data_IF_100945636349
#
_entry.id   IF_100945636349
#
_cell.length_a   1.000
_cell.length_b   1.000
_cell.length_c   1.000
_cell.angle_alpha   90.00
_cell.angle_beta   90.00
_cell.angle_gamma   90.00
#
_symmetry.space_group_name_H-M   'P 1'
#
loop_
_entity.id
_entity.type
_entity.pdbx_description
1 polymer ?
#
# COMPACT_ATOMS: atom_id res chain seq x y z
N UNK A 1 -15.97 13.07 -21.08
CA UNK A 1 -17.48 11.95 -21.88
C UNK A 1 -18.37 12.44 -20.51
N UNK A 2 -18.26 11.89 -19.46
CA UNK A 2 -19.35 11.43 -18.78
C UNK A 2 -19.46 13.46 -18.18
N UNK A 3 -18.25 13.89 -17.48
CA UNK A 3 -18.76 15.36 -16.94
C UNK A 3 -19.28 16.23 -18.03
N UNK A 4 -19.61 15.41 -19.32
CA UNK A 4 -20.86 16.71 -20.45
C UNK A 4 -21.80 16.84 -19.82
N UNK A 5 -22.50 15.29 -19.42
CA UNK A 5 -23.70 14.42 -19.60
C UNK A 5 -23.97 14.75 -17.88
N UNK A 6 -23.34 14.54 -17.11
CA UNK A 6 -23.64 13.87 -15.89
C UNK A 6 -22.99 14.83 -14.73
N UNK A 7 -23.48 15.48 -13.67
CA UNK A 7 -22.89 15.87 -12.73
C UNK A 7 -21.92 14.53 -11.60
N UNK A 8 -20.87 15.34 -10.73
CA UNK A 8 -20.17 14.44 -10.01
C UNK A 8 -21.06 13.65 -9.04
N UNK A 9 -21.76 14.19 -8.37
CA UNK A 9 -22.89 13.71 -7.70
C UNK A 9 -23.47 12.15 -8.10
N UNK A 10 -23.68 12.39 -9.29
CA UNK A 10 -24.71 11.50 -9.92
C UNK A 10 -23.81 10.01 -10.75
N UNK A 11 -22.30 10.58 -10.73
CA UNK A 11 -21.62 9.17 -10.74
C UNK A 11 -20.91 8.23 -9.52
N UNK A 12 -20.91 6.97 -9.65
CA UNK A 12 -20.43 6.50 -8.62
C UNK A 12 -19.29 5.24 -9.42
N UNK A 13 -18.11 6.09 -8.71
CA UNK A 13 -16.80 4.72 -9.37
C UNK A 13 -17.00 3.72 -8.01
N UNK A 14 -16.91 2.56 -8.37
CA UNK A 14 -16.84 1.27 -8.10
C UNK A 14 -15.50 0.68 -7.65
N UNK A 15 -14.39 0.87 -6.87
CA UNK A 15 -13.66 0.19 -6.38
C UNK A 15 -13.99 -0.73 -5.37
N UNK A 16 -13.80 -1.92 -6.22
CA UNK A 16 -13.99 -3.74 -5.73
C UNK A 16 -13.03 -3.75 -4.61
N UNK A 17 -11.84 -3.01 -4.45
CA UNK A 17 -10.82 -3.18 -3.26
C UNK A 17 -11.46 -2.07 -2.15
N UNK A 18 -11.91 -1.10 -2.57
CA UNK A 18 -12.49 -0.69 -0.88
C UNK A 18 -13.87 -0.59 -0.74
N UNK A 19 -14.62 -1.15 -1.51
CA UNK A 19 -15.85 -1.86 -1.23
C UNK A 19 -15.48 -2.99 -0.17
N UNK A 20 -14.43 -3.70 -0.27
CA UNK A 20 -14.38 -4.61 0.84
C UNK A 20 -14.59 -4.46 2.57
N UNK A 21 -15.01 -4.52 3.54
CA UNK A 21 -15.05 -4.35 4.46
C UNK A 21 -13.72 -4.22 5.38
N UNK A 22 -12.99 -4.84 4.95
CA UNK A 22 -11.69 -4.82 5.54
C UNK A 22 -10.96 -3.36 5.09
N UNK A 23 -11.19 -2.73 3.81
CA UNK A 23 -10.69 -1.58 3.79
C UNK A 23 -11.08 -0.72 4.73
N UNK A 24 -12.23 -1.03 5.07
CA UNK A 24 -13.24 0.46 5.67
C UNK A 24 -12.57 -0.03 7.12
N UNK A 25 -12.12 -1.37 7.70
CA UNK A 25 -11.69 -1.30 9.03
C UNK A 25 -10.45 -1.02 8.92
N UNK A 26 -9.65 -0.31 7.86
CA UNK A 26 -8.38 0.68 8.58
C UNK A 26 -8.93 1.89 8.97
N UNK A 27 -10.11 2.79 8.67
CA UNK A 27 -11.00 3.92 9.17
C UNK A 27 -11.17 3.49 10.47
N UNK A 28 -12.05 2.45 10.77
CA UNK A 28 -12.74 2.09 12.01
C UNK A 28 -11.42 1.63 13.03
N UNK A 29 -10.44 1.46 12.46
CA UNK A 29 -9.73 1.11 13.40
C UNK A 29 -9.12 2.10 13.83
N UNK A 30 -8.46 3.20 12.73
CA UNK A 30 -8.09 4.29 13.64
C UNK A 30 -8.51 5.42 14.19
N UNK A 31 -9.89 5.55 13.78
CA UNK A 31 -11.11 6.61 13.93
C UNK A 31 -12.15 5.96 15.60
N UNK A 32 -12.33 4.92 15.77
CA UNK A 32 -12.90 4.76 16.84
C UNK A 32 -12.20 3.91 17.87
N UNK A 33 -10.82 3.85 17.92
CA UNK A 33 -10.03 3.83 18.93
C UNK A 33 -8.80 4.84 19.21
N UNK A 34 -9.46 5.82 20.43
CA UNK A 34 -8.60 6.66 20.53
C UNK A 34 -6.70 6.45 20.82
N UNK A 35 -5.97 5.25 21.09
CA UNK A 35 -5.02 4.78 21.86
C UNK A 35 -3.95 4.91 20.39
N UNK A 36 -4.37 4.68 19.02
CA UNK A 36 -3.61 4.67 18.16
C UNK A 36 -3.78 5.87 17.15
N UNK A 37 -4.82 6.73 17.11
CA UNK A 37 -4.89 8.05 16.51
C UNK A 37 -3.55 8.95 17.06
N UNK A 38 -3.12 9.22 18.30
CA UNK A 38 -2.40 10.29 18.60
C UNK A 38 -0.74 9.41 18.40
N UNK A 39 -0.37 8.49 17.94
CA UNK A 39 0.46 7.38 17.87
C UNK A 39 0.84 7.53 16.10
N UNK A 40 -0.22 7.90 15.02
CA UNK A 40 -0.63 7.89 13.98
C UNK A 40 0.27 9.04 13.17
N UNK A 41 1.26 9.35 13.86
CA UNK A 41 2.36 10.23 12.69
C UNK A 41 4.06 10.37 12.91
N UNK A 42 4.34 11.33 12.13
CA UNK A 42 6.16 11.26 12.01
C UNK A 42 6.63 11.26 13.57
N UNK A 43 5.93 11.51 14.26
CA UNK A 43 6.90 11.35 15.86
C UNK A 43 7.29 10.25 16.20
N UNK A 44 6.48 9.16 15.93
CA UNK A 44 6.22 7.20 16.25
C UNK A 44 6.27 6.70 15.08
N UNK A 45 5.56 6.94 13.82
CA UNK A 45 6.18 6.09 12.88
C UNK A 45 7.79 6.37 11.83
N UNK A 46 7.95 5.01 11.76
CA UNK A 46 9.47 5.45 11.25
C UNK A 46 9.39 4.90 9.64
N UNK A 47 8.15 4.55 8.99
CA UNK A 47 7.56 4.01 7.85
C UNK A 47 6.84 2.93 7.40
N UNK A 48 5.91 3.25 7.09
CA UNK A 48 4.83 2.55 6.71
C UNK A 48 4.83 1.46 5.05
N UNK A 49 4.70 0.25 4.82
CA UNK A 49 4.64 -0.83 3.83
C UNK A 49 3.28 -1.40 3.97
N UNK A 50 3.04 -1.56 2.24
CA UNK A 50 1.70 -1.46 1.50
C UNK A 50 1.98 -2.57 0.87
N UNK A 51 1.61 -3.81 0.77
CA UNK A 51 1.78 -4.83 0.21
C UNK A 51 0.56 -5.27 -0.64
N UNK A 52 0.53 -5.30 -1.76
CA UNK A 52 -0.57 -6.35 -2.83
C UNK A 52 -0.16 -7.19 -3.56
N UNK A 53 0.15 -8.28 -3.13
CA UNK A 53 0.57 -9.42 -3.79
C UNK A 53 -0.06 -10.75 -4.40
N UNK A 54 -0.23 -10.90 -5.46
CA UNK A 54 -0.69 -12.16 -5.94
C UNK A 54 0.06 -13.24 -6.44
N UNK A 55 -0.47 -14.72 -5.79
CA UNK A 55 0.29 -16.15 -6.51
C UNK A 55 -0.06 -16.27 -8.07
N UNK A 56 -1.33 -15.54 -8.45
CA UNK A 56 -1.57 -15.62 -9.90
C UNK A 56 -1.06 -15.11 -10.78
N UNK A 57 -0.80 -15.98 -11.85
CA UNK A 57 -0.40 -14.99 -13.16
C UNK A 57 -1.49 -13.95 -13.81
N UNK A 58 -0.80 -13.69 -15.28
CA UNK A 58 -2.05 -13.04 -15.49
C UNK A 58 -3.08 -13.30 -16.21
N UNK A 59 -3.18 -14.98 -16.34
CA UNK A 59 -3.89 -15.86 -17.25
C UNK A 59 -3.98 -15.73 -18.53
N UNK A 60 -5.78 -15.48 -19.26
CA UNK A 60 -6.26 -15.15 -20.04
C UNK A 60 -6.47 -13.42 -20.37
N UNK A 61 -5.29 -12.84 -19.59
CA UNK A 61 -5.73 -11.64 -19.57
C UNK A 61 -4.54 -10.44 -20.13
N UNK A 62 -3.61 -11.46 -21.14
CA UNK A 62 -2.57 -10.98 -21.27
C UNK A 62 -2.54 -9.56 -22.41
N UNK A 63 -3.73 -9.63 -23.32
CA UNK A 63 -3.64 -8.51 -24.25
C UNK A 63 -4.48 -7.25 -23.21
N UNK A 64 -5.19 -7.26 -22.07
CA UNK A 64 -5.50 -5.94 -21.14
C UNK A 64 -4.21 -5.38 -20.20
N UNK A 65 -3.03 -6.76 -19.74
CA UNK A 65 -2.23 -6.64 -18.93
C UNK A 65 -1.27 -5.64 -19.55
N UNK A 66 -0.80 -6.31 -21.25
CA UNK A 66 0.16 -5.64 -22.08
C UNK A 66 0.06 -4.17 -21.74
N UNK A 67 -1.28 -3.34 -21.56
CA UNK A 67 -1.68 -1.73 -21.84
C UNK A 67 -1.32 -1.74 -20.21
N UNK A 68 -2.15 -2.23 -19.60
CA UNK A 68 -2.17 -1.36 -18.04
C UNK A 68 -0.63 -1.69 -16.93
N UNK A 69 -0.32 -2.67 -16.98
CA UNK A 69 0.81 -3.43 -16.27
C UNK A 69 0.69 -2.86 -14.87
N UNK A 70 1.40 -3.41 -13.70
CA UNK A 70 1.57 -3.69 -12.74
C UNK A 70 0.71 -1.64 -12.49
N UNK A 71 1.83 -0.78 -12.40
CA UNK A 71 1.13 0.44 -12.30
C UNK A 71 -0.06 0.67 -12.36
N UNK A 72 -0.41 0.33 -13.51
CA UNK A 72 -2.37 1.17 -13.92
C UNK A 72 -3.09 0.25 -12.99
N UNK A 73 -3.14 -1.03 -13.31
CA UNK A 73 -4.03 -2.32 -12.84
C UNK A 73 -4.07 -1.87 -10.98
N UNK A 74 -2.67 -2.39 -10.61
CA UNK A 74 -2.69 -2.42 -9.40
C UNK A 74 -2.30 -0.81 -8.24
N UNK A 75 -1.59 -0.25 -8.58
CA UNK A 75 -0.80 1.00 -7.92
C UNK A 75 -1.53 2.04 -8.20
N UNK A 76 -2.31 2.38 -8.87
CA UNK A 76 -2.96 3.48 -9.58
C UNK A 76 -4.79 3.74 -9.10
N UNK A 77 -5.13 2.24 -9.22
CA UNK A 77 -6.43 1.75 -8.84
C UNK A 77 -6.29 1.41 -6.96
N UNK A 78 -5.82 1.07 -6.65
CA UNK A 78 -5.74 -0.12 -5.36
C UNK A 78 -5.04 0.34 -4.52
N UNK A 79 -3.78 0.09 -4.74
CA UNK A 79 -2.53 0.80 -3.71
C UNK A 79 -2.28 2.27 -3.52
N UNK A 80 -3.03 3.08 -4.06
CA UNK A 80 -2.92 4.48 -3.52
C UNK A 80 -4.22 4.88 -2.59
N UNK A 81 -5.34 4.52 -2.94
CA UNK A 81 -6.42 3.92 -2.14
C UNK A 81 -6.10 3.41 -0.72
N UNK A 82 -5.03 2.98 -0.91
CA UNK A 82 -4.87 2.34 0.63
C UNK A 82 -3.95 3.01 1.30
N UNK A 83 -3.05 3.64 0.59
CA UNK A 83 -2.45 5.13 0.95
C UNK A 83 -2.87 6.08 1.92
N UNK A 84 -3.90 6.46 0.83
CA UNK A 84 -4.70 7.17 0.91
C UNK A 84 -5.69 7.51 2.63
N UNK A 85 -6.30 5.68 2.17
CA UNK A 85 -6.72 5.62 4.12
C UNK A 85 -5.93 5.51 5.30
N UNK A 86 -4.73 5.21 4.69
CA UNK A 86 -3.72 5.16 5.78
C UNK A 86 -2.91 6.04 6.41
N UNK A 87 -2.87 7.31 5.53
CA UNK A 87 -2.29 8.89 5.67
C UNK A 87 -3.67 10.26 5.57
N UNK A 88 -5.20 10.09 5.79
CA UNK A 88 -5.67 11.14 5.77
C UNK A 88 -6.04 11.48 7.30
N UNK A 89 -6.52 12.47 7.26
CA UNK A 89 -6.89 12.89 8.30
C UNK A 89 -8.80 12.47 8.92
N UNK A 90 -9.44 11.95 9.65
CA UNK A 90 -10.25 11.70 10.29
C UNK A 90 -11.97 13.04 9.91
N UNK A 91 -12.39 12.89 8.87
CA UNK A 91 -13.11 13.78 8.29
C UNK A 91 -14.02 14.16 10.26
N UNK A 92 -14.33 15.43 9.94
CA UNK A 92 -15.24 16.35 10.88
C UNK A 92 -16.63 15.87 10.80
N UNK A 93 -16.79 15.50 9.59
CA UNK A 93 -18.38 14.74 9.79
C UNK A 93 -17.96 13.20 8.33
N UNK A 94 -18.71 12.17 9.06
CA UNK A 94 -18.48 10.94 8.56
C UNK A 94 -19.59 11.22 6.99
N UNK A 95 -19.19 11.88 6.10
CA UNK A 95 -19.81 12.21 4.82
C UNK A 95 -19.17 11.56 3.59
N UNK A 96 -19.90 11.43 2.54
CA UNK A 96 -19.14 11.10 1.01
C UNK A 96 -17.78 12.00 0.55
N UNK A 97 -18.76 13.43 0.54
CA UNK A 97 -17.66 14.71 0.28
C UNK A 97 -16.72 14.70 0.87
N UNK A 98 -16.87 14.71 2.80
CA UNK A 98 -15.54 15.02 3.63
C UNK A 98 -14.81 13.97 3.43
N UNK A 99 -14.92 12.77 3.58
CA UNK A 99 -13.95 11.91 3.26
C UNK A 99 -13.58 11.63 2.29
N UNK A 100 -13.92 12.16 0.99
CA UNK A 100 -13.30 12.63 -0.39
C UNK A 100 -12.26 13.33 -0.35
N UNK A 101 -12.59 14.39 0.01
CA UNK A 101 -11.79 15.49 0.62
C UNK A 101 -10.68 15.48 1.28
N UNK A 102 -10.71 14.60 2.42
CA UNK A 102 -9.43 14.20 2.94
C UNK A 102 -8.61 13.16 2.08
N UNK A 103 -9.20 12.59 1.23
CA UNK A 103 -8.23 11.76 0.41
C UNK A 103 -7.52 12.34 -0.13
N UNK A 104 -8.34 13.62 -0.96
CA UNK A 104 -7.50 14.59 -2.06
C UNK A 104 -6.76 15.08 -1.40
N UNK A 105 -6.74 15.71 -0.09
CA UNK A 105 -5.28 16.21 0.67
C UNK A 105 -4.05 14.95 1.05
N UNK A 106 -4.39 14.10 1.06
CA UNK A 106 -3.31 12.79 0.63
C UNK A 106 -2.67 13.10 -0.40
N UNK A 107 -3.24 13.14 -1.51
CA UNK A 107 -3.28 12.80 -2.83
C UNK A 107 -2.28 14.41 -3.06
N UNK A 108 -2.75 15.65 -3.23
CA UNK A 108 -2.46 16.46 -3.25
C UNK A 108 -0.68 16.81 -2.17
N UNK A 109 -0.62 16.08 -1.40
CA UNK A 109 0.59 15.86 -0.44
C UNK A 109 1.37 14.94 -0.95
N UNK A 110 1.40 14.42 -2.06
CA UNK A 110 2.16 13.38 -2.83
C UNK A 110 3.41 14.34 -3.04
N UNK A 111 4.63 13.77 -2.44
CA UNK A 111 6.07 14.69 -3.70
C UNK A 111 6.18 14.18 -4.58
N UNK A 112 6.17 15.02 -5.53
CA UNK A 112 6.45 14.81 -7.34
C UNK A 112 7.47 13.53 -6.99
N UNK A 113 7.91 12.77 -8.06
CA UNK A 113 9.07 11.81 -8.51
C UNK A 113 9.65 12.70 -9.43
N UNK A 114 10.76 13.02 -9.31
CA UNK A 114 12.16 13.62 -10.66
C UNK A 114 12.33 12.44 -10.80
N UNK A 115 13.22 12.59 -11.92
CA UNK A 115 14.08 11.55 -13.12
C UNK A 115 15.08 10.93 -12.22
N UNK A 116 15.60 11.78 -11.48
CA UNK A 116 16.46 10.76 -10.49
C UNK A 116 15.67 10.08 -9.54
N UNK A 117 14.91 10.42 -8.95
CA UNK A 117 13.69 9.65 -7.97
C UNK A 117 13.37 8.37 -8.57
N UNK A 118 13.05 8.26 -9.58
CA UNK A 118 12.25 7.51 -10.56
C UNK A 118 13.38 5.88 -10.51
N UNK A 119 14.59 6.51 -10.55
CA UNK A 119 15.62 5.57 -10.56
C UNK A 119 16.01 4.83 -9.38
N UNK A 120 16.26 5.66 -8.33
CA UNK A 120 16.40 5.37 -6.85
C UNK A 120 14.84 4.79 -5.93
N UNK A 121 13.37 5.76 -6.62
CA UNK A 121 12.64 4.50 -5.97
C UNK A 121 11.32 4.23 -6.24
N UNK A 122 11.61 3.63 -7.46
CA UNK A 122 10.97 3.00 -8.54
C UNK A 122 11.86 1.37 -8.75
N UNK A 123 11.30 0.59 -8.33
CA UNK A 123 11.82 -1.04 -9.03
C UNK A 123 10.94 -1.59 -9.71
N UNK A 124 10.87 -2.08 -10.78
CA UNK A 124 10.20 -2.60 -11.91
C UNK A 124 10.72 -4.12 -12.28
N UNK A 125 9.52 -5.54 -12.05
CA UNK A 125 10.11 -6.62 -12.96
C UNK A 125 8.77 -7.66 -13.50
N UNK A 126 9.38 -8.41 -14.22
CA UNK A 126 8.74 -9.00 -14.63
C UNK A 126 8.77 -10.92 -14.16
N UNK A 127 7.62 -11.48 -13.88
CA UNK A 127 8.01 -12.83 -13.41
C UNK A 127 8.40 -13.82 -14.40
N UNK A 128 9.26 -14.40 -14.75
CA UNK A 128 9.84 -15.36 -15.37
C UNK A 128 9.41 -16.86 -15.08
N UNK A 129 9.75 -17.95 -16.12
CA UNK A 129 9.18 -19.30 -15.79
C UNK A 129 10.01 -19.94 -14.27
N UNK A 130 9.24 -20.43 -14.05
CA UNK A 130 9.75 -21.35 -13.01
C UNK A 130 8.81 -22.64 -12.21
N UNK A 131 9.62 -23.23 -12.12
CA UNK A 131 8.95 -25.37 -12.01
C UNK A 131 8.07 -25.05 -13.40
N UNK A 132 6.91 -25.51 -13.40
CA UNK A 132 5.67 -25.41 -14.20
C UNK A 132 5.02 -24.75 -14.92
N UNK A 133 5.15 -22.82 -13.79
CA UNK A 133 4.42 -22.07 -14.11
C UNK A 133 5.36 -21.46 -15.40
N UNK A 134 4.48 -20.74 -16.81
CA UNK A 134 5.32 -19.82 -17.43
C UNK A 134 5.59 -18.49 -17.38
N UNK A 135 6.68 -18.21 -17.69
CA UNK A 135 6.88 -16.79 -17.93
C UNK A 135 5.86 -15.56 -18.37
N UNK A 136 6.22 -14.37 -18.04
CA UNK A 136 4.93 -13.43 -18.88
C UNK A 136 5.20 -13.37 -20.00
N UNK A 137 5.96 -13.63 -20.86
CA UNK A 137 6.42 -13.11 -22.07
C UNK A 137 6.01 -14.69 -23.01
N UNK A 138 5.79 -15.54 -22.07
CA UNK A 138 5.59 -17.22 -22.95
C UNK A 138 3.65 -17.25 -22.56
N UNK A 139 3.32 -16.22 -21.74
CA UNK A 139 1.84 -15.78 -22.18
C UNK A 139 1.07 -15.77 -23.02
N UNK A 140 -0.05 -16.04 -23.36
CA UNK A 140 -1.26 -15.79 -24.16
C UNK A 140 -1.32 -14.60 -24.43
N UNK A 141 -1.28 -14.05 -25.57
CA UNK A 141 -1.64 -12.30 -26.11
C UNK A 141 -0.46 -11.25 -25.72
N UNK A 142 0.88 -11.95 -24.79
CA UNK A 142 1.70 -10.79 -24.60
C UNK A 142 2.90 -10.64 -25.38
N UNK A 143 3.27 -10.36 -26.14
CA UNK A 143 4.42 -9.94 -26.71
C UNK A 143 6.03 -10.68 -26.38
N UNK A 144 6.86 -11.07 -27.28
CA UNK A 144 8.04 -11.82 -26.89
C UNK A 144 8.66 -10.93 -26.50
N UNK A 145 8.80 -9.64 -26.46
CA UNK A 145 9.55 -8.51 -26.38
C UNK A 145 9.32 -7.81 -25.38
N UNK A 146 7.90 -7.94 -24.71
CA UNK A 146 7.24 -7.18 -23.64
C UNK A 146 7.96 -6.84 -22.84
N UNK A 147 7.88 -5.41 -22.26
CA UNK A 147 8.54 -4.92 -21.37
C UNK A 147 7.79 -4.34 -19.85
N UNK A 148 6.42 -5.08 -20.21
CA UNK A 148 5.52 -4.84 -19.38
C UNK A 148 5.74 -4.83 -17.67
N UNK A 149 5.53 -3.98 -16.72
CA UNK A 149 6.10 -4.67 -15.49
C UNK A 149 4.96 -5.79 -14.58
N UNK A 150 5.40 -6.79 -14.19
CA UNK A 150 4.46 -7.68 -13.46
C UNK A 150 4.39 -7.11 -12.18
N UNK A 151 5.64 -6.82 -11.50
CA UNK A 151 5.68 -6.53 -10.14
C UNK A 151 6.53 -5.22 -10.34
N UNK A 152 5.71 -4.15 -9.21
CA UNK A 152 6.56 -2.83 -9.35
C UNK A 152 6.70 -2.36 -7.29
N UNK A 153 7.81 -1.80 -7.37
CA UNK A 153 8.22 -1.68 -6.11
C UNK A 153 8.23 -0.26 -5.69
N UNK A 154 7.51 0.56 -4.95
CA UNK A 154 7.65 2.59 -5.01
C UNK A 154 8.26 2.52 -3.57
N UNK A 155 8.60 4.07 -3.02
CA UNK A 155 8.79 4.75 -2.51
C UNK A 155 8.24 5.77 -2.23
N UNK A 156 7.31 6.34 -1.63
CA UNK A 156 6.17 7.56 -1.91
C UNK A 156 6.41 8.43 -0.50
N UNK A 157 6.50 10.06 -0.74
CA UNK A 157 6.86 11.00 0.40
C UNK A 157 5.34 11.64 0.58
N UNK A 158 4.76 11.92 1.38
CA UNK A 158 3.50 12.49 1.59
C UNK A 158 4.33 13.77 2.67
N UNK A 159 4.35 15.34 2.08
CA UNK A 159 4.51 16.43 2.46
C UNK A 159 3.73 16.88 2.74
N UNK A 160 3.36 16.55 4.27
CA UNK A 160 2.69 17.45 5.24
C UNK A 160 2.84 17.34 6.80
N UNK A 161 2.12 18.08 7.37
CA UNK A 161 2.26 18.07 8.89
C UNK A 161 2.67 16.29 9.71
N UNK A 162 1.88 15.84 9.24
CA UNK A 162 1.71 14.44 10.20
C UNK A 162 2.86 13.50 9.30
N UNK A 163 2.84 13.56 7.95
CA UNK A 163 3.71 12.32 7.02
C UNK A 163 4.84 12.90 6.98
N UNK A 164 5.72 13.83 6.57
CA UNK A 164 6.89 14.74 6.17
C UNK A 164 8.20 14.15 6.71
N UNK A 165 8.74 13.34 5.82
CA UNK A 165 9.74 12.14 6.63
C UNK A 165 9.52 11.46 6.46
N UNK A 166 8.14 10.46 6.83
CA UNK A 166 8.08 9.29 6.56
C UNK A 166 7.73 8.55 5.44
N UNK A 167 8.71 7.61 4.76
CA UNK A 167 8.61 6.82 3.85
C UNK A 167 7.16 5.91 3.85
N UNK A 168 6.44 6.25 2.75
CA UNK A 168 5.90 5.13 2.24
C UNK A 168 6.10 3.96 1.01
N UNK A 169 6.22 3.00 1.75
CA UNK A 169 6.94 1.59 0.90
C UNK A 169 5.84 0.89 0.25
N UNK A 170 5.36 1.03 -1.06
CA UNK A 170 4.13 0.29 -1.64
C UNK A 170 4.46 -0.64 -2.44
N UNK A 171 4.70 -1.92 -2.66
CA UNK A 171 4.43 -3.23 -3.91
C UNK A 171 3.28 -3.60 -3.89
N UNK A 172 3.48 -4.20 -5.46
CA UNK A 172 2.40 -5.05 -6.09
C UNK A 172 3.62 -6.07 -6.78
N UNK A 173 2.55 -7.23 -7.17
CA UNK A 173 2.87 -8.41 -7.93
C UNK A 173 2.39 -9.35 -8.02
N UNK A 174 2.30 -10.10 -9.91
CA UNK A 174 2.08 -11.44 -10.11
C UNK A 174 2.83 -12.55 -10.24
N UNK A 175 2.34 -13.96 -10.00
CA UNK A 175 2.82 -14.93 -9.30
C UNK A 175 3.75 -15.16 -8.40
N UNK A 176 3.64 -14.11 -7.62
CA UNK A 176 4.30 -13.90 -6.33
C UNK A 176 4.47 -15.70 -5.15
N UNK A 177 5.15 -15.85 -4.25
CA UNK A 177 5.21 -17.10 -3.86
C UNK A 177 4.57 -17.23 -2.46
N UNK A 178 3.42 -15.99 -2.41
CA UNK A 178 2.42 -15.81 -1.34
C UNK A 178 1.14 -15.14 -2.37
N UNK A 179 -0.09 -14.82 -1.79
CA UNK A 179 -1.17 -14.06 -2.16
C UNK A 179 -1.42 -13.44 -0.95
N UNK A 180 -0.95 -12.20 -0.87
CA UNK A 180 -1.46 -11.33 0.35
C UNK A 180 -1.63 -9.58 0.48
N UNK A 181 -2.55 -9.14 1.18
CA UNK A 181 -2.79 -7.62 1.48
C UNK A 181 -2.73 -6.96 2.64
N UNK A 182 -2.02 -5.87 3.19
CA UNK A 182 -1.43 -5.77 4.32
C UNK A 182 -0.94 -4.03 4.52
N UNK A 183 -1.26 -3.94 5.48
CA UNK A 183 -0.16 -2.82 5.78
C UNK A 183 0.27 -2.82 7.15
N UNK A 184 1.70 -2.55 6.78
CA UNK A 184 2.51 -2.72 7.95
C UNK A 184 3.03 -1.27 8.27
N UNK A 185 2.32 -0.91 9.48
CA UNK A 185 3.22 0.47 10.36
C UNK A 185 4.48 0.10 11.34
N UNK A 186 5.77 0.94 10.41
CA UNK A 186 6.44 0.08 11.92
C UNK A 186 7.16 1.51 12.80
N UNK A 187 6.77 1.53 13.81
CA UNK A 187 6.88 2.76 14.27
C UNK A 187 8.46 2.99 15.01
N UNK A 188 8.81 3.89 15.60
CA UNK A 188 10.04 4.66 15.52
C UNK A 188 10.87 3.22 17.01
N UNK A 189 12.04 3.07 16.67
CA UNK A 189 12.95 2.56 18.41
C UNK A 189 12.36 3.69 18.89
N UNK A 190 13.01 2.46 20.21
CA UNK A 190 13.04 3.55 22.05
C UNK A 190 14.11 4.39 21.95
N UNK A 191 13.81 5.59 22.03
CA UNK A 191 14.98 6.48 22.41
C UNK A 191 16.10 5.96 23.09
N UNK A 192 16.29 4.90 24.21
CA UNK A 192 17.20 4.32 24.84
C UNK A 192 16.75 2.97 24.97
N UNK A 193 17.65 2.38 25.21
CA UNK A 193 18.27 0.57 24.93
C UNK A 193 18.27 0.07 26.66
N UNK A 194 17.52 0.10 27.56
CA UNK A 194 17.49 0.06 28.79
C UNK A 194 18.00 -1.27 28.76
N UNK A 195 17.31 -1.95 28.06
CA UNK A 195 18.19 -3.81 28.93
C UNK A 195 19.25 -4.23 27.42
N UNK A 196 20.64 -4.58 28.20
CA UNK A 196 21.59 -5.19 27.79
C UNK A 196 21.08 -6.26 26.75
N UNK A 197 21.65 -6.76 25.50
CA UNK A 197 21.33 -7.25 24.62
C UNK A 197 22.23 -8.54 24.54
N UNK A 198 22.02 -9.61 25.29
CA UNK A 198 23.15 -11.03 25.19
C UNK A 198 22.87 -10.91 23.65
N UNK A 199 23.69 -11.81 22.85
CA UNK A 199 23.26 -12.58 21.62
C UNK A 199 23.40 -11.45 20.26
N UNK A 200 22.91 -10.18 20.59
CA UNK A 200 22.62 -9.28 19.50
C UNK A 200 21.36 -9.66 18.95
N UNK A 201 20.22 -10.27 19.67
CA UNK A 201 18.80 -10.04 20.07
C UNK A 201 18.18 -9.32 20.74
N UNK A 202 18.40 -7.75 20.18
CA UNK A 202 17.84 -6.60 20.74
C UNK A 202 16.37 -6.42 20.15
N UNK A 203 15.52 -5.70 21.32
CA UNK A 203 14.05 -5.35 21.06
C UNK A 203 14.44 -4.43 19.58
N UNK A 204 13.61 -4.93 18.88
CA UNK A 204 12.99 -3.96 17.43
C UNK A 204 12.47 -3.40 17.36
N UNK A 205 12.16 -2.57 16.90
CA UNK A 205 10.55 -1.39 16.48
C UNK A 205 9.38 -2.23 16.98
N UNK A 206 8.45 -1.34 17.44
CA UNK A 206 7.35 -2.24 17.53
C UNK A 206 6.29 -1.90 15.77
N UNK A 207 5.59 -3.37 15.83
CA UNK A 207 5.02 -2.82 14.28
C UNK A 207 3.51 -3.03 14.39
N UNK A 208 2.87 -2.54 13.41
CA UNK A 208 1.05 -3.04 13.65
C UNK A 208 0.96 -3.38 12.13
N UNK A 209 0.15 -5.10 12.36
CA UNK A 209 -0.02 -5.85 10.84
C UNK A 209 -1.36 -5.09 10.59
N UNK A 210 -1.91 -4.85 9.46
CA UNK A 210 -3.52 -4.63 9.15
C UNK A 210 -3.23 -5.43 8.11
N UNK A 211 -4.18 -6.45 7.75
CA UNK A 211 -3.72 -7.49 7.22
C UNK A 211 -5.35 -7.71 6.54
N UNK A 212 -5.76 -7.40 4.84
CA UNK A 212 -6.51 -7.19 4.68
C UNK A 212 -7.05 -8.58 3.69
N UNK A 213 -5.52 -9.06 3.05
CA UNK A 213 -6.01 -10.87 3.12
C UNK A 213 -5.05 -11.72 3.03
N UNK A 214 -5.14 -12.88 3.14
CA UNK A 214 -6.33 -13.64 3.02
C UNK A 214 -7.31 -13.88 4.41
N UNK A 215 -5.98 -13.51 5.49
CA UNK A 215 -7.01 -13.58 6.65
C UNK A 215 -6.77 -12.60 7.48
N UNK A 216 -8.38 -11.42 7.50
CA UNK A 216 -8.22 -10.31 7.80
C UNK A 216 -8.14 -10.56 9.31
N UNK A 217 -7.64 -8.99 9.97
CA UNK A 217 -7.07 -9.18 11.45
C UNK A 217 -5.79 -8.01 11.55
N UNK A 218 -6.06 -7.54 12.85
CA UNK A 218 -4.72 -6.35 13.36
C UNK A 218 -4.25 -7.26 14.21
N UNK A 219 -2.87 -6.83 13.97
CA UNK A 219 -1.96 -7.63 14.67
C UNK A 219 -0.66 -6.95 15.28
N UNK A 220 -0.90 -6.28 16.62
CA UNK A 220 -0.06 -5.60 17.33
C UNK A 220 1.40 -6.24 17.83
N UNK A 221 2.63 -5.99 17.50
CA UNK A 221 3.82 -6.71 17.46
C UNK A 221 4.97 -5.95 18.45
N UNK A 222 4.80 -6.53 19.51
CA UNK A 222 5.55 -6.21 20.78
C UNK A 222 6.07 -6.84 21.31
N UNK A 223 7.43 -6.72 22.62
CA UNK A 223 8.21 -6.93 22.98
C UNK A 223 7.81 -7.69 24.35
N UNK A 224 7.30 -9.16 24.67
CA UNK A 224 7.10 -9.41 26.30
C UNK A 224 8.19 -10.27 26.95
N UNK A 225 9.16 -10.35 26.60
CA UNK A 225 10.04 -11.16 26.82
C UNK A 225 11.42 -10.45 26.33
N UNK A 226 12.33 -10.77 27.21
CA UNK A 226 13.77 -10.24 27.72
C UNK A 226 14.89 -11.31 26.90
N UNK A 227 14.55 -12.49 26.57
CA UNK A 227 15.90 -13.52 26.61
C UNK A 227 16.05 -13.89 24.94
#
# INVERSE_FOLDING_TARGET
VYAAVFNEHQIYRIDHFLGKETAQNVLAFRFANGIFEPLWNRNYIDYVEITAVENLGIEQRGGFYETAGALRDMVQNHLIQLVALTAMEPPAVFNADNFRNEVVKVYESLTPLNEVDLNEHIVRGQYTASGNKKGYREEKGVAPDSRTDTYIAMKLGISNWRWSGVPFYIRTGKQMPTKVTEIVVHFRETPHQMFHCAGGNCPRANKLILRLQPNEGIVPVSYTHLT
#
